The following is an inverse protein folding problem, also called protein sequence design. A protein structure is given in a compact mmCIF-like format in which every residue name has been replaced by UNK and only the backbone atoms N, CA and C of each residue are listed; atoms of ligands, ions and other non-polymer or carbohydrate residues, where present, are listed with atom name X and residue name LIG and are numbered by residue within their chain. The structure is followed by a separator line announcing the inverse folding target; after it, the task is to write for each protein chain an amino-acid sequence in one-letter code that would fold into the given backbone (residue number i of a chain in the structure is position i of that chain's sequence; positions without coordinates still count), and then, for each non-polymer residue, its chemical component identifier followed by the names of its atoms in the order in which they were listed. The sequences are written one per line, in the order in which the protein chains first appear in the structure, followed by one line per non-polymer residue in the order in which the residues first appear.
data_IF_821468657643
#
_entry.id   IF_821468657643
#
_cell.length_a   1.000
_cell.length_b   1.000
_cell.length_c   1.000
_cell.angle_alpha   90.00
_cell.angle_beta   90.00
_cell.angle_gamma   90.00
#
_symmetry.space_group_name_H-M   'P 1'
#
loop_
_entity.id
_entity.type
_entity.pdbx_description
1 polymer ?
#
# COMPACT_ATOMS: atom_id res chain seq x y z
N UNK A 1 3.72 -29.60 -5.59
CA UNK A 1 2.80 -28.72 -5.63
C UNK A 1 2.79 -27.33 -4.69
N UNK A 2 2.75 -26.08 -5.47
CA UNK A 2 3.33 -24.82 -4.58
C UNK A 2 2.67 -24.41 -3.53
N UNK A 3 2.78 -24.81 -2.18
CA UNK A 3 2.65 -24.02 -1.18
C UNK A 3 1.83 -22.75 -1.07
N UNK A 4 0.92 -22.41 -1.41
CA UNK A 4 0.32 -20.87 -1.20
C UNK A 4 0.56 -20.75 0.09
N UNK A 5 1.94 -19.53 0.28
CA UNK A 5 1.87 -19.08 1.23
C UNK A 5 0.57 -18.33 2.05
N UNK A 6 -0.05 -18.80 3.32
CA UNK A 6 -0.94 -18.21 3.72
C UNK A 6 -0.45 -17.09 4.54
N UNK A 7 -0.44 -16.09 3.90
CA UNK A 7 0.02 -14.36 4.71
C UNK A 7 -0.83 -14.45 5.67
N UNK A 8 -0.54 -14.51 6.81
CA UNK A 8 -0.77 -14.62 8.39
C UNK A 8 -0.15 -13.14 8.57
N UNK A 9 -1.30 -12.26 8.82
CA UNK A 9 -0.99 -10.38 8.52
C UNK A 9 -1.39 -9.59 7.50
N UNK A 10 -1.96 -10.39 6.00
CA UNK A 10 -2.06 -9.25 4.89
C UNK A 10 -3.02 -8.35 5.60
N UNK A 11 -3.46 -7.34 5.19
CA UNK A 11 -4.63 -6.40 5.43
C UNK A 11 -5.11 -6.64 4.41
N UNK A 12 -6.61 -6.06 4.92
CA UNK A 12 -7.79 -6.52 3.29
C UNK A 12 -7.14 -5.40 2.40
N UNK A 13 -6.68 -4.45 2.45
CA UNK A 13 -6.28 -3.24 1.59
C UNK A 13 -5.17 -3.67 0.28
N UNK A 14 -4.27 -4.56 1.33
CA UNK A 14 -3.14 -5.90 0.34
C UNK A 14 -3.47 -6.79 -0.26
N UNK A 15 -4.71 -7.57 -0.05
CA UNK A 15 -5.35 -8.47 -0.59
C UNK A 15 -5.92 -8.33 -1.66
N UNK A 16 -6.80 -6.79 -1.60
CA UNK A 16 -7.69 -6.24 -3.08
C UNK A 16 -6.26 -5.73 -3.81
N UNK A 17 -5.36 -5.14 -3.41
CA UNK A 17 -4.37 -4.77 -4.51
C UNK A 17 -3.23 -5.87 -5.37
N UNK A 18 -3.27 -6.92 -4.36
CA UNK A 18 -2.86 -7.77 -4.83
C UNK A 18 -3.65 -8.87 -5.79
N UNK A 19 -4.88 -8.72 -5.80
CA UNK A 19 -5.51 -9.25 -6.47
C UNK A 19 -5.28 -8.58 -8.44
N UNK A 20 -5.53 -7.30 -8.07
CA UNK A 20 -5.40 -5.99 -9.66
C UNK A 20 -4.10 -6.50 -10.05
N UNK A 21 -3.00 -6.38 -8.96
CA UNK A 21 -1.55 -6.68 -9.54
C UNK A 21 -1.46 -7.88 -10.16
N UNK A 22 -2.09 -9.10 -9.42
CA UNK A 22 -1.44 -10.38 -10.31
C UNK A 22 -2.53 -10.33 -11.52
N UNK A 23 -4.03 -9.42 -11.68
CA UNK A 23 -4.27 -9.66 -12.96
C UNK A 23 -3.74 -8.75 -14.04
N UNK A 24 -2.43 -7.84 -13.98
CA UNK A 24 -1.98 -7.20 -14.51
C UNK A 24 -3.28 -5.71 -15.12
N UNK A 25 -3.65 -5.65 -13.65
CA UNK A 25 -4.98 -4.39 -13.82
C UNK A 25 -4.35 -3.22 -12.96
N UNK A 26 -3.68 -2.76 -14.42
CA UNK A 26 -2.83 -1.03 -14.13
C UNK A 26 -3.25 0.32 -14.99
N UNK A 27 -4.26 -0.29 -15.92
CA UNK A 27 -4.81 0.14 -16.85
C UNK A 27 -6.32 0.67 -17.19
N UNK A 28 -6.94 1.59 -17.12
CA UNK A 28 -8.46 1.28 -17.87
C UNK A 28 -9.00 -0.18 -18.61
N UNK A 29 -7.78 -0.32 -19.79
CA UNK A 29 -8.18 -1.27 -19.99
C UNK A 29 -7.85 -2.82 -20.14
N UNK A 30 -6.45 -2.67 -18.62
CA UNK A 30 -7.04 -4.17 -18.78
C UNK A 30 -7.36 -4.09 -16.81
N UNK A 31 -8.79 -3.10 -16.84
CA UNK A 31 -9.21 -3.40 -15.32
C UNK A 31 -10.37 -4.44 -15.41
N UNK A 32 -10.40 -5.14 -13.82
CA UNK A 32 -11.03 -5.74 -13.72
C UNK A 32 -12.48 -5.74 -13.22
N UNK A 33 -13.29 -7.10 -13.33
CA UNK A 33 -14.63 -6.48 -12.50
C UNK A 33 -14.84 -7.33 -10.97
N UNK A 34 -15.76 -6.82 -10.28
CA UNK A 34 -15.62 -7.12 -9.31
C UNK A 34 -15.60 -8.97 -8.96
N UNK A 35 -15.97 -9.76 -10.00
CA UNK A 35 -15.90 -11.20 -9.74
C UNK A 35 -14.09 -11.72 -9.43
N UNK A 36 -13.14 -11.01 -9.95
CA UNK A 36 -11.79 -10.92 -10.04
C UNK A 36 -11.78 -10.79 -8.17
N UNK A 37 -12.38 -10.40 -7.51
CA UNK A 37 -12.27 -10.22 -5.75
C UNK A 37 -13.35 -11.36 -5.07
N UNK A 38 -13.68 -12.42 -5.78
CA UNK A 38 -14.97 -13.60 -5.16
C UNK A 38 -14.17 -14.41 -4.37
N UNK A 39 -12.77 -14.70 -4.69
CA UNK A 39 -12.29 -15.77 -3.92
C UNK A 39 -11.46 -15.16 -3.06
N UNK A 40 -11.39 -13.84 -2.39
CA UNK A 40 -10.68 -13.45 -0.76
C UNK A 40 -11.67 -14.36 0.04
N UNK A 41 -10.51 -14.20 0.80
CA UNK A 41 -11.36 -14.81 2.28
C UNK A 41 -11.37 -13.33 3.02
N UNK A 42 -12.33 -12.59 2.62
CA UNK A 42 -13.05 -11.53 3.09
C UNK A 42 -14.23 -11.68 2.67
N UNK A 43 -15.54 -10.69 3.60
CA UNK A 43 -16.69 -10.37 3.55
C UNK A 43 -17.06 -9.56 2.31
N UNK A 44 -17.84 -10.08 1.11
CA UNK A 44 -18.31 -8.88 0.20
C UNK A 44 -18.44 -7.45 0.66
N UNK A 45 -19.27 -7.15 2.07
CA UNK A 45 -19.09 -5.76 2.63
C UNK A 45 -17.42 -5.28 2.40
N UNK A 46 -16.49 -5.92 3.45
CA UNK A 46 -15.17 -6.13 3.43
C UNK A 46 -14.34 -5.18 2.40
N UNK A 47 -14.82 -5.90 1.02
CA UNK A 47 -14.15 -6.12 0.16
C UNK A 47 -14.53 -4.62 -0.75
N UNK A 48 -15.92 -4.48 -0.87
CA UNK A 48 -16.66 -2.96 -1.12
C UNK A 48 -16.02 -1.55 -0.42
N UNK A 49 -16.21 -1.99 1.33
CA UNK A 49 -15.32 -1.03 1.97
C UNK A 49 -14.05 -0.74 1.68
N UNK A 50 -13.11 -1.78 1.43
CA UNK A 50 -11.93 -1.75 1.01
C UNK A 50 -11.61 -1.24 -0.19
N UNK A 51 -12.41 -1.42 -1.10
CA UNK A 51 -12.08 -0.66 -2.46
C UNK A 51 -12.21 0.72 -2.55
N UNK A 52 -13.76 1.29 -1.84
CA UNK A 52 -14.27 2.40 -1.75
C UNK A 52 -12.66 3.31 -0.94
N UNK A 53 -12.85 2.73 0.26
CA UNK A 53 -10.97 3.38 0.86
C UNK A 53 -10.20 3.58 -0.25
N UNK A 54 -9.59 2.48 -0.97
CA UNK A 54 -8.67 3.06 -1.88
C UNK A 54 -8.77 3.49 -3.14
N UNK A 55 -10.50 3.79 -3.17
CA UNK A 55 -10.82 4.83 -4.63
C UNK A 55 -10.80 6.14 -3.91
N UNK A 56 -10.81 6.34 -2.70
CA UNK A 56 -10.90 8.08 -2.25
C UNK A 56 -9.71 8.13 -2.12
N UNK A 57 -8.40 7.03 -1.80
CA UNK A 57 -7.33 7.31 -2.06
C UNK A 57 -6.32 7.63 -3.25
N UNK A 58 -7.41 7.31 -4.42
CA UNK A 58 -6.61 7.31 -5.66
C UNK A 58 -5.77 6.01 -5.84
N UNK A 59 -5.66 5.04 -5.11
CA UNK A 59 -4.64 4.13 -5.45
C UNK A 59 -5.59 2.78 -6.21
N UNK A 60 -6.65 2.79 -6.49
CA UNK A 60 -7.26 2.07 -7.25
C UNK A 60 -8.24 2.92 -7.89
N UNK A 61 -8.73 3.22 -9.02
CA UNK A 61 -9.31 3.46 -10.02
C UNK A 61 -11.06 2.59 -10.80
N UNK A 62 -11.77 3.24 -10.80
CA UNK A 62 -13.45 2.87 -11.54
C UNK A 62 -13.23 3.18 -12.79
N UNK A 63 -13.69 1.86 -13.79
CA UNK A 63 -13.85 2.66 -15.18
C UNK A 63 -15.43 2.93 -15.63
N UNK A 64 -16.01 3.07 -16.36
CA UNK A 64 -17.59 3.56 -16.26
C UNK A 64 -18.65 2.22 -16.24
N UNK A 65 -17.72 1.31 -16.67
CA UNK A 65 -18.02 -0.21 -17.14
C UNK A 65 -17.84 -1.11 -15.53
N UNK A 66 -17.46 -0.15 -14.26
CA UNK A 66 -17.75 -0.71 -12.95
C UNK A 66 -16.36 -1.79 -12.59
N UNK A 67 -14.96 -1.82 -13.74
CA UNK A 67 -14.02 -2.49 -13.41
C UNK A 67 -12.86 -1.59 -13.38
N UNK A 68 -12.16 -2.29 -12.11
CA UNK A 68 -10.99 -1.63 -11.00
C UNK A 68 -9.97 -1.59 -11.51
N UNK A 69 -9.27 -0.67 -11.85
CA UNK A 69 -7.41 -0.91 -12.05
C UNK A 69 -6.68 -0.08 -10.85
N UNK A 70 -5.24 -0.92 -10.92
CA UNK A 70 -4.40 -0.35 -9.83
C UNK A 70 -3.47 1.22 -10.19
N UNK A 71 -3.45 2.22 -9.66
CA UNK A 71 -2.67 3.31 -9.71
C UNK A 71 -1.57 3.42 -9.19
N UNK A 72 -0.70 2.60 -9.94
CA UNK A 72 0.82 2.47 -9.17
C UNK A 72 1.45 3.78 -8.68
N UNK A 73 1.31 4.98 -9.63
CA UNK A 73 2.35 5.93 -8.83
C UNK A 73 1.29 6.69 -7.86
N UNK A 74 0.23 6.69 -7.45
CA UNK A 74 -0.01 7.08 -6.68
C UNK A 74 0.04 6.37 -5.09
N UNK A 75 0.16 4.52 -5.50
CA UNK A 75 0.38 3.74 -4.43
C UNK A 75 1.80 4.36 -3.84
N UNK A 76 2.72 4.64 -5.40
CA UNK A 76 4.38 5.27 -4.70
C UNK A 76 4.69 6.64 -4.02
N UNK A 77 3.96 7.62 -4.23
CA UNK A 77 3.57 8.66 -3.67
C UNK A 77 3.30 8.49 -1.85
N UNK A 78 2.02 7.37 -1.32
CA UNK A 78 2.09 7.17 -0.41
C UNK A 78 2.83 6.27 0.47
N UNK A 79 3.56 5.37 0.15
CA UNK A 79 4.72 4.83 0.69
C UNK A 79 5.76 5.48 0.56
N UNK A 80 6.25 6.44 -0.28
CA UNK A 80 7.42 7.80 -0.18
C UNK A 80 6.87 8.09 0.72
N UNK A 81 5.72 8.87 0.70
CA UNK A 81 5.42 9.62 2.27
C UNK A 81 5.78 8.96 3.77
N UNK A 82 5.23 8.26 3.39
CA UNK A 82 5.57 7.43 4.95
C UNK A 82 6.66 6.80 5.19
N UNK A 83 7.87 6.20 4.12
CA UNK A 83 9.37 6.30 4.23
C UNK A 83 9.96 7.27 4.87
N UNK A 84 9.50 8.76 4.60
CA UNK A 84 10.09 9.65 4.84
C UNK A 84 9.53 9.78 5.96
N UNK A 85 8.58 10.25 6.81
CA UNK A 85 7.80 10.31 7.76
C UNK A 85 8.90 9.30 8.64
N UNK A 86 9.10 8.10 8.57
CA UNK A 86 9.70 7.13 9.61
C UNK A 86 11.16 7.81 9.45
N UNK A 87 11.68 8.01 8.81
CA UNK A 87 13.12 8.51 8.41
C UNK A 87 12.84 9.44 9.56
N UNK A 88 12.42 10.83 9.07
CA UNK A 88 12.65 11.95 9.91
C UNK A 88 11.83 11.68 11.55
N UNK A 89 11.01 10.79 11.65
CA UNK A 89 10.75 10.62 13.43
C UNK A 89 12.18 9.63 14.18
N UNK A 90 12.79 8.74 13.67
CA UNK A 90 13.63 7.97 13.84
C UNK A 90 15.23 8.56 13.84
N UNK A 91 15.31 9.06 12.80
CA UNK A 91 16.51 9.77 11.87
C UNK A 91 17.32 10.82 12.83
N UNK A 92 16.12 12.22 13.08
CA UNK A 92 16.20 13.11 13.73
C UNK A 92 16.58 12.85 14.98
N UNK A 93 16.08 12.54 15.96
CA UNK A 93 16.66 11.83 17.05
C UNK A 93 18.18 11.54 17.25
N UNK A 94 18.73 10.76 16.07
CA UNK A 94 20.04 10.19 16.11
C UNK A 94 20.93 11.09 16.12
N UNK A 95 20.25 12.22 14.89
CA UNK A 95 21.32 12.80 14.15
C UNK A 95 21.41 13.94 15.41
N UNK A 96 20.54 14.44 16.11
CA UNK A 96 20.72 15.29 17.22
C UNK A 96 21.63 14.81 18.37
N UNK A 97 21.60 13.29 18.84
CA UNK A 97 22.39 12.27 19.82
C UNK A 97 23.38 12.76 18.85
N UNK A 98 23.96 12.17 17.54
CA UNK A 98 25.42 12.36 17.22
C UNK A 98 25.99 14.06 17.62
N UNK A 99 25.20 15.07 16.96
CA UNK A 99 25.96 16.48 17.35
C UNK A 99 26.02 16.70 18.35
N UNK A 100 24.83 16.31 19.62
CA UNK A 100 25.69 16.32 21.17
C UNK A 100 26.78 15.78 21.44
N UNK A 101 27.00 14.68 21.11
CA UNK A 101 28.00 13.65 21.44
C UNK A 101 29.15 14.21 20.77
N UNK A 102 29.16 15.11 19.46
CA UNK A 102 30.62 15.72 18.98
C UNK A 102 31.00 16.91 19.59
N UNK A 103 29.95 17.74 20.00
CA UNK A 103 30.33 18.86 20.89
C UNK A 103 30.67 18.65 21.92
N UNK A 104 30.13 17.69 22.76
CA UNK A 104 30.68 17.12 24.25
C UNK A 104 32.41 16.55 24.20
N UNK A 105 32.60 15.84 23.18
CA UNK A 105 33.54 15.21 22.69
C UNK A 105 34.81 16.53 22.50
N UNK A 106 34.29 17.48 21.64
CA UNK A 106 35.16 18.70 21.37
C UNK A 106 35.28 19.64 22.58
N UNK A 107 34.35 19.41 23.27
CA UNK A 107 34.77 20.18 24.85
C UNK A 107 35.31 19.64 26.21
N UNK A 108 35.85 18.54 25.25
CA UNK A 108 36.42 17.87 26.64
C UNK A 108 38.38 17.72 26.29
#
# INVERSE_FOLDING_TARGET
MATKKNTAGQTSARMVMDVLKKNNAYTADSAVGYDAFKNLRLSTAVIAYTIANLMETGIIMRTEEDRYYFEEKNWNKVVHKVKYSYLFLLGLPLIILFIFLGIQFLLR
#
